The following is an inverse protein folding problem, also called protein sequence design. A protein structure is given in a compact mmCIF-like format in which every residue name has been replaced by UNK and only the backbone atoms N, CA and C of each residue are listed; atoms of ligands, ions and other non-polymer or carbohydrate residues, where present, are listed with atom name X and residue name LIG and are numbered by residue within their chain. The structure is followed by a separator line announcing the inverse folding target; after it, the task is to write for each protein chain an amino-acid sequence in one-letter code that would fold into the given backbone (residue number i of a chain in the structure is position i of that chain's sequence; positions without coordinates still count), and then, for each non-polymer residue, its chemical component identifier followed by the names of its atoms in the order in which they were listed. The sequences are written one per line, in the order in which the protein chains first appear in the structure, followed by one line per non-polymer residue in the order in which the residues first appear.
data_IF_575845514188
#
_entry.id   IF_575845514188
#
_cell.length_a   1.000
_cell.length_b   1.000
_cell.length_c   1.000
_cell.angle_alpha   90.00
_cell.angle_beta   90.00
_cell.angle_gamma   90.00
#
_symmetry.space_group_name_H-M   'P 1'
#
loop_
_entity.id
_entity.type
_entity.pdbx_description
1 polymer ?
#
# COMPACT_ATOMS: atom_id res chain seq x y z
N UNK A 1 -27.41 -26.72 -14.56
CA UNK A 1 -27.10 -25.09 -14.53
C UNK A 1 -27.13 -24.74 -13.00
N UNK A 2 -25.92 -24.30 -12.37
CA UNK A 2 -26.64 -23.86 -11.29
C UNK A 2 -26.70 -22.16 -11.28
N UNK A 3 -26.98 -20.91 -10.68
CA UNK A 3 -26.73 -19.97 -10.96
C UNK A 3 -26.09 -19.20 -10.70
N UNK A 4 -25.86 -18.48 -11.78
CA UNK A 4 -24.48 -17.27 -11.45
C UNK A 4 -24.99 -16.41 -10.49
N UNK A 5 -24.52 -16.25 -9.32
CA UNK A 5 -24.81 -15.20 -8.33
C UNK A 5 -23.59 -14.11 -8.89
N UNK A 6 -24.22 -12.72 -8.94
CA UNK A 6 -23.46 -11.53 -9.11
C UNK A 6 -22.75 -11.22 -8.37
N UNK A 7 -21.74 -11.20 -8.93
CA UNK A 7 -20.65 -10.83 -7.16
C UNK A 7 -20.79 -9.19 -7.50
N UNK A 8 -21.69 -8.34 -7.35
CA UNK A 8 -21.64 -6.98 -6.89
C UNK A 8 -20.51 -6.43 -6.40
N UNK A 9 -19.62 -5.91 -7.16
CA UNK A 9 -18.23 -5.18 -6.86
C UNK A 9 -18.46 -3.74 -5.97
N UNK A 10 -17.89 -4.23 -4.74
CA UNK A 10 -17.43 -3.25 -3.97
C UNK A 10 -16.93 -1.94 -4.80
N UNK A 11 -17.27 -1.24 -5.29
CA UNK A 11 -17.24 0.41 -5.89
C UNK A 11 -17.36 1.28 -4.65
N UNK A 12 -16.24 1.57 -4.08
CA UNK A 12 -16.45 2.88 -3.01
C UNK A 12 -16.66 4.23 -3.76
N UNK A 13 -18.25 4.74 -3.64
CA UNK A 13 -18.36 5.95 -3.79
C UNK A 13 -17.61 6.81 -3.32
N UNK A 14 -16.61 7.40 -4.51
CA UNK A 14 -15.60 8.92 -4.42
C UNK A 14 -16.84 9.93 -4.00
N UNK A 15 -16.29 10.22 -2.94
CA UNK A 15 -17.10 11.56 -1.98
C UNK A 15 -16.10 12.74 -2.93
N UNK A 16 -17.01 13.01 -3.31
CA UNK A 16 -16.28 14.76 -4.01
C UNK A 16 -15.51 15.84 -3.10
N UNK A 17 -13.96 15.59 -3.19
CA UNK A 17 -13.52 16.79 -2.55
C UNK A 17 -12.01 15.88 -1.61
N UNK A 18 -12.61 14.57 -1.44
CA UNK A 18 -11.59 13.93 -0.42
C UNK A 18 -10.40 13.72 -1.42
N UNK A 19 -9.08 13.96 -1.28
CA UNK A 19 -7.58 13.31 -2.23
C UNK A 19 -6.96 12.72 -1.49
N UNK A 20 -7.37 12.34 -0.11
CA UNK A 20 -6.42 11.23 0.41
C UNK A 20 -7.66 10.41 0.86
N UNK A 21 -7.30 8.96 1.01
CA UNK A 21 -8.21 7.64 1.52
C UNK A 21 -7.37 7.00 1.81
N UNK A 22 -7.73 6.53 3.53
CA UNK A 22 -7.14 6.04 4.33
C UNK A 22 -7.30 4.52 5.00
N UNK A 23 -6.81 3.51 4.49
CA UNK A 23 -7.25 2.10 5.00
C UNK A 23 -6.55 1.73 5.72
N UNK A 24 -7.20 1.06 6.55
CA UNK A 24 -6.47 -0.17 8.07
C UNK A 24 -6.97 -1.43 7.33
N UNK A 25 -5.37 -2.01 7.41
CA UNK A 25 -5.67 -3.47 7.38
C UNK A 25 -5.00 -4.25 8.86
N UNK A 26 -5.60 -4.79 8.91
CA UNK A 26 -4.88 -6.06 10.05
C UNK A 26 -4.55 -6.64 9.51
N UNK A 27 -3.47 -6.98 9.79
CA UNK A 27 -2.77 -8.23 9.98
C UNK A 27 -2.66 -9.63 11.12
N UNK A 28 -2.67 -10.94 10.75
CA UNK A 28 -2.69 -11.94 11.05
C UNK A 28 -1.84 -12.04 12.69
N UNK A 29 -2.21 -12.89 13.77
CA UNK A 29 -1.43 -13.10 14.50
C UNK A 29 -0.26 -14.16 14.22
N UNK A 30 0.88 -14.03 14.29
CA UNK A 30 2.01 -14.63 13.81
C UNK A 30 2.36 -15.69 14.49
N UNK A 31 2.95 -17.05 14.47
CA UNK A 31 3.02 -18.21 14.93
C UNK A 31 3.51 -17.71 16.11
N UNK A 32 4.14 -16.95 16.70
CA UNK A 32 5.16 -16.95 17.88
C UNK A 32 3.86 -16.37 18.98
N UNK A 33 3.23 -15.05 18.42
CA UNK A 33 2.09 -14.97 19.25
C UNK A 33 0.96 -15.52 19.85
N UNK A 34 0.61 -16.74 19.04
CA UNK A 34 -0.03 -17.61 19.18
C UNK A 34 0.23 -18.07 19.92
N UNK A 35 1.68 -18.91 19.74
CA UNK A 35 1.99 -19.73 20.75
C UNK A 35 2.59 -19.22 22.39
N UNK A 36 2.75 -17.63 22.37
CA UNK A 36 2.68 -17.22 23.60
C UNK A 36 1.17 -16.74 23.93
N UNK A 37 0.12 -17.11 23.53
CA UNK A 37 -1.11 -17.09 24.03
C UNK A 37 -1.43 -15.85 23.73
N UNK A 38 -1.17 -15.10 22.97
CA UNK A 38 -1.46 -13.47 22.58
C UNK A 38 -2.71 -13.62 22.13
N UNK A 39 -3.66 -12.77 22.29
CA UNK A 39 -5.22 -12.82 21.87
C UNK A 39 -5.14 -11.40 21.05
N UNK A 40 -6.31 -11.70 20.08
CA UNK A 40 -6.91 -10.42 18.77
C UNK A 40 -7.66 -9.46 19.66
N UNK A 41 -7.01 -8.18 19.47
CA UNK A 41 -7.46 -6.90 20.06
C UNK A 41 -7.90 -6.45 19.10
N UNK A 42 -8.57 -6.67 17.78
CA UNK A 42 -8.94 -5.87 17.18
C UNK A 42 -10.06 -6.63 15.97
N UNK A 43 -11.12 -6.17 16.05
CA UNK A 43 -12.13 -6.76 15.08
C UNK A 43 -12.38 -5.95 13.83
N UNK A 44 -12.12 -6.27 12.75
CA UNK A 44 -12.56 -5.62 11.56
C UNK A 44 -14.18 -6.21 10.92
N UNK A 45 -14.71 -5.04 10.55
CA UNK A 45 -15.53 -4.80 10.02
C UNK A 45 -15.83 -4.09 8.39
N UNK A 46 -15.79 -4.83 7.42
CA UNK A 46 -15.38 -4.46 5.93
C UNK A 46 -16.30 -4.26 5.81
N UNK A 47 -17.64 -4.31 5.90
CA UNK A 47 -19.16 -3.54 5.12
C UNK A 47 -19.32 -2.38 5.96
N UNK A 48 -18.89 -1.85 7.00
CA UNK A 48 -18.73 -0.59 7.46
C UNK A 48 -17.59 0.53 7.54
N UNK A 49 -16.41 -0.15 7.43
CA UNK A 49 -15.29 0.46 7.20
C UNK A 49 -15.03 0.48 8.83
N UNK A 50 -15.47 0.24 9.84
CA UNK A 50 -14.93 -0.02 11.23
C UNK A 50 -13.84 -0.99 11.71
N UNK A 51 -13.39 -0.54 12.44
CA UNK A 51 -12.32 -1.07 13.45
C UNK A 51 -12.56 -0.85 15.20
N UNK A 52 -12.41 -1.94 15.45
CA UNK A 52 -12.88 -2.41 16.65
C UNK A 52 -11.69 -2.81 17.79
N UNK A 53 -11.18 -2.15 18.86
CA UNK A 53 -9.92 -2.05 19.16
C UNK A 53 -10.49 -2.53 20.88
N UNK A 54 -10.06 -3.45 21.31
CA UNK A 54 -10.20 -4.01 22.60
C UNK A 54 -8.88 -4.74 23.43
N UNK A 55 -8.56 -4.24 23.84
CA UNK A 55 -7.42 -4.31 25.26
C UNK A 55 -8.13 -5.87 25.89
N UNK A 56 -7.20 -7.05 25.37
CA UNK A 56 -8.03 -8.20 26.11
C UNK A 56 -7.53 -8.56 27.76
N UNK A 57 -6.71 -7.76 28.01
CA UNK A 57 -6.93 -7.86 29.50
C UNK A 57 -7.10 -6.65 30.29
N UNK A 58 -8.06 -5.51 30.04
CA UNK A 58 -9.11 -4.66 30.27
C UNK A 58 -10.18 -5.20 31.13
N UNK A 59 -9.85 -4.47 31.97
CA UNK A 59 -11.83 -4.90 33.12
C UNK A 59 -12.64 -4.96 31.97
N UNK A 60 -13.80 -5.79 32.73
CA UNK A 60 -14.84 -6.21 32.06
C UNK A 60 -15.75 -4.49 31.47
N UNK A 61 -15.59 -3.48 32.18
CA UNK A 61 -16.34 -2.55 32.51
C UNK A 61 -15.38 -1.57 31.28
N UNK A 62 -14.40 -1.77 30.85
CA UNK A 62 -13.86 -0.68 29.68
C UNK A 62 -14.35 -0.88 28.49
N UNK A 63 -14.68 0.16 27.73
CA UNK A 63 -15.21 -0.44 26.44
C UNK A 63 -14.56 -0.52 25.16
N UNK A 64 -14.59 -1.14 24.27
CA UNK A 64 -14.03 -1.37 22.90
C UNK A 64 -13.91 0.57 22.39
N UNK A 65 -13.06 0.66 21.96
CA UNK A 65 -12.80 2.08 20.70
C UNK A 65 -12.82 1.19 19.65
N UNK A 66 -13.85 2.03 19.09
CA UNK A 66 -14.16 1.97 17.84
C UNK A 66 -13.39 3.33 16.92
N UNK A 67 -13.05 3.01 15.47
CA UNK A 67 -13.04 3.81 14.74
C UNK A 67 -13.16 3.27 12.97
N UNK A 68 -13.70 4.22 12.08
CA UNK A 68 -13.95 4.53 10.97
C UNK A 68 -13.22 5.32 9.88
N UNK A 69 -12.75 4.26 9.05
CA UNK A 69 -12.13 4.59 7.96
C UNK A 69 -12.72 4.53 6.39
N UNK A 70 -12.26 4.87 5.05
CA UNK A 70 -12.45 4.72 4.04
C UNK A 70 -12.70 2.98 3.74
N UNK A 71 -11.99 2.21 4.28
CA UNK A 71 -11.92 0.86 4.42
C UNK A 71 -11.18 0.34 5.36
N UNK A 72 -11.70 -0.92 5.54
CA UNK A 72 -10.85 -1.74 6.28
C UNK A 72 -10.77 -3.08 6.00
N UNK A 73 -9.45 -4.24 6.50
CA UNK A 73 -9.53 -5.06 6.09
C UNK A 73 -9.11 -6.39 6.92
N UNK A 74 -9.54 -7.72 7.31
CA UNK A 74 -9.91 -8.34 8.37
C UNK A 74 -8.23 -9.45 7.72
N UNK A 75 -7.56 -9.81 8.24
CA UNK A 75 -6.64 -11.00 8.63
C UNK A 75 -6.35 -11.91 7.43
N UNK A 76 -7.61 -12.29 7.04
CA UNK A 76 -8.08 -13.14 5.59
C UNK A 76 -7.64 -12.13 4.14
N UNK A 77 -7.39 -10.93 4.24
CA UNK A 77 -7.65 -10.22 2.65
C UNK A 77 -6.11 -10.64 1.82
N UNK A 78 -6.84 -10.91 0.28
CA UNK A 78 -5.78 -11.13 0.28
C UNK A 78 -4.73 -9.84 -0.52
N UNK A 79 -3.35 -10.01 -1.29
CA UNK A 79 -2.73 -9.22 -1.39
C UNK A 79 -3.65 -8.44 -3.04
N UNK A 80 -4.42 -9.50 -3.63
CA UNK A 80 -4.53 -9.42 -4.91
C UNK A 80 -5.73 -8.21 -4.67
N UNK A 81 -6.70 -8.57 -3.66
CA UNK A 81 -7.72 -7.72 -3.22
C UNK A 81 -7.67 -6.77 -2.91
N UNK A 82 -6.54 -6.66 -1.57
CA UNK A 82 -5.90 -5.25 -1.56
C UNK A 82 -5.74 -4.14 -2.37
N UNK A 83 -4.98 -4.62 -3.24
CA UNK A 83 -4.23 -4.13 -4.65
C UNK A 83 -5.45 -3.56 -5.21
N UNK A 84 -6.31 -4.41 -5.55
CA UNK A 84 -7.48 -3.64 -6.86
C UNK A 84 -8.24 -2.52 -5.73
N UNK A 85 -8.78 -2.83 -4.62
CA UNK A 85 -9.56 -1.86 -4.33
C UNK A 85 -8.58 -0.59 -3.68
N UNK A 86 -7.08 -0.32 -3.48
CA UNK A 86 -6.24 0.59 -2.94
C UNK A 86 -5.60 1.42 -3.69
N UNK A 87 -4.90 0.41 -4.17
CA UNK A 87 -3.89 0.73 -5.64
C UNK A 87 -4.12 0.91 -7.01
N UNK A 88 -4.95 0.01 -7.48
CA UNK A 88 -4.92 0.07 -9.00
C UNK A 88 -5.52 1.18 -9.56
N UNK A 89 -7.08 1.85 -8.63
CA UNK A 89 -7.52 3.21 -9.13
C UNK A 89 -6.28 4.36 -8.74
N UNK A 90 -5.58 4.76 -7.94
CA UNK A 90 -4.64 5.34 -7.82
C UNK A 90 -3.49 5.31 -9.29
N UNK A 91 -2.99 3.97 -9.24
CA UNK A 91 -2.00 4.09 -10.64
C UNK A 91 -2.76 4.13 -11.89
N UNK A 92 -4.14 3.50 -12.24
CA UNK A 92 -4.93 3.65 -13.47
C UNK A 92 -5.02 5.80 -12.98
N UNK A 93 -5.23 6.63 -12.53
CA UNK A 93 -4.97 8.08 -12.43
C UNK A 93 -3.66 8.55 -13.15
N UNK A 94 -2.98 7.86 -12.36
CA UNK A 94 -1.42 8.00 -12.39
C UNK A 94 -1.39 7.59 -14.52
N UNK A 95 -1.68 6.77 -14.50
CA UNK A 95 -1.90 6.39 -16.34
C UNK A 95 -2.68 7.65 -17.03
N UNK A 96 -3.57 8.39 -16.64
CA UNK A 96 -4.08 9.48 -17.48
C UNK A 96 -3.31 10.97 -16.70
N UNK A 97 -2.18 11.01 -16.36
CA UNK A 97 -1.29 12.09 -16.36
C UNK A 97 -1.40 13.19 -14.55
N UNK A 98 -2.18 12.14 -13.61
CA UNK A 98 -1.88 12.58 -12.37
C UNK A 98 -0.97 12.30 -11.58
N UNK A 99 -0.62 12.96 -10.70
CA UNK A 99 0.13 12.15 -9.87
C UNK A 99 -0.43 11.46 -8.70
N UNK A 100 0.42 10.22 -8.24
CA UNK A 100 0.07 9.51 -7.27
C UNK A 100 0.55 9.08 -6.01
N UNK A 101 0.06 9.14 -4.88
CA UNK A 101 1.29 8.47 -3.93
C UNK A 101 0.69 7.56 -3.13
N UNK A 102 1.25 6.18 -2.47
CA UNK A 102 0.65 5.00 -1.64
C UNK A 102 2.07 5.36 -0.84
N UNK A 103 1.30 4.95 0.46
CA UNK A 103 2.18 4.75 1.82
C UNK A 103 1.74 3.93 2.43
N UNK A 104 2.53 3.33 3.44
CA UNK A 104 1.81 2.27 4.44
C UNK A 104 2.48 2.62 5.69
N UNK A 105 1.56 2.51 6.81
CA UNK A 105 2.39 3.19 8.17
C UNK A 105 1.94 2.56 8.65
N UNK A 106 2.46 1.94 10.34
CA UNK A 106 2.60 1.64 11.68
C UNK A 106 3.87 1.40 11.82
N UNK A 107 3.78 0.62 13.02
CA UNK A 107 4.89 0.38 13.91
C UNK A 107 5.86 -0.82 12.99
N UNK A 108 6.63 -1.36 13.90
CA UNK A 108 7.51 -2.14 13.04
C UNK A 108 6.93 -3.91 14.00
N UNK A 109 7.06 -4.32 13.07
CA UNK A 109 6.15 -5.58 12.98
C UNK A 109 4.62 -5.21 11.91
N UNK A 110 4.09 -4.21 12.11
CA UNK A 110 3.03 -4.43 11.55
C UNK A 110 2.46 -4.90 10.15
N UNK A 111 3.55 -5.20 9.33
CA UNK A 111 3.02 -5.58 8.06
C UNK A 111 3.38 -5.12 6.78
N UNK A 112 4.26 -3.88 6.97
CA UNK A 112 4.02 -2.82 6.23
C UNK A 112 5.05 -3.11 4.56
N UNK A 113 6.07 -4.20 5.15
CA UNK A 113 7.11 -4.39 3.67
C UNK A 113 6.19 -5.16 3.35
N UNK A 114 5.22 -6.49 3.91
CA UNK A 114 4.50 -7.40 2.76
C UNK A 114 3.49 -6.69 2.59
N UNK A 115 2.28 -5.81 3.12
CA UNK A 115 1.69 -5.14 1.46
C UNK A 115 2.58 -4.76 1.18
N UNK A 116 3.55 -3.48 1.07
CA UNK A 116 3.84 -3.28 -0.02
C UNK A 116 5.03 -4.08 -1.39
N UNK A 117 5.70 -4.41 -0.46
CA UNK A 117 6.23 -5.66 -1.43
C UNK A 117 6.17 -7.52 -1.62
N UNK A 118 4.89 -7.61 -0.29
CA UNK A 118 5.02 -8.87 -0.33
C UNK A 118 5.95 -10.25 -0.43
N UNK A 119 5.70 -11.72 -0.93
CA UNK A 119 6.20 -12.91 -1.31
C UNK A 119 6.13 -12.63 -2.84
N UNK A 120 7.70 -12.77 -3.50
CA UNK A 120 7.45 -12.63 -4.95
C UNK A 120 6.81 -14.14 -5.25
N UNK A 121 6.95 -15.28 -4.84
CA UNK A 121 6.17 -16.52 -5.16
C UNK A 121 5.73 -17.25 -4.31
N UNK A 122 4.75 -17.67 -4.03
CA UNK A 122 3.72 -16.96 -5.35
C UNK A 122 3.41 -16.16 -5.91
N UNK A 123 2.57 -15.62 -6.89
CA UNK A 123 2.20 -14.25 -7.42
C UNK A 123 1.13 -13.92 -6.15
N UNK A 124 0.27 -14.75 -5.82
CA UNK A 124 -0.79 -14.42 -5.11
C UNK A 124 -0.68 -13.30 -4.01
N UNK A 125 0.55 -13.88 -3.67
CA UNK A 125 1.09 -13.25 -1.99
C UNK A 125 2.33 -11.82 -2.64
N UNK A 126 2.27 -11.30 -4.25
CA UNK A 126 2.74 -10.22 -4.53
C UNK A 126 2.20 -8.89 -3.50
N UNK A 127 2.70 -8.28 -3.03
CA UNK A 127 2.57 -6.19 -2.66
C UNK A 127 2.39 -5.59 -3.67
N UNK A 128 1.77 -4.16 -2.89
CA UNK A 128 1.62 -3.06 -4.04
C UNK A 128 2.42 -2.76 -5.17
N UNK A 129 3.53 -2.47 -4.84
CA UNK A 129 4.89 -2.21 -6.05
C UNK A 129 4.97 -3.58 -7.09
N UNK A 130 4.80 -5.02 -6.39
CA UNK A 130 5.32 -5.46 -8.39
C UNK A 130 3.73 -5.74 -8.36
N UNK A 131 2.60 -5.45 -8.04
CA UNK A 131 1.33 -5.21 -8.68
C UNK A 131 1.16 -4.12 -9.68
N UNK A 132 1.77 -2.58 -8.84
CA UNK A 132 1.30 -2.13 -9.79
C UNK A 132 2.72 -1.33 -10.95
N UNK A 133 3.83 -2.40 -10.66
CA UNK A 133 4.64 -2.21 -11.61
C UNK A 133 3.62 -3.31 -13.22
N UNK A 134 3.32 -4.71 -12.58
CA UNK A 134 2.80 -5.34 -13.86
C UNK A 134 1.49 -4.06 -14.22
N UNK A 135 0.59 -3.72 -13.62
CA UNK A 135 -0.37 -2.86 -14.10
C UNK A 135 0.38 -1.56 -15.45
N UNK A 136 1.18 -1.10 -14.92
CA UNK A 136 2.02 -0.19 -15.63
C UNK A 136 2.31 -0.93 -17.03
N UNK A 137 3.08 -1.32 -16.98
CA UNK A 137 3.92 -2.34 -18.10
C UNK A 137 2.73 -3.14 -18.80
N UNK A 138 1.76 -3.51 -18.32
CA UNK A 138 0.48 -4.15 -19.39
C UNK A 138 -0.27 -2.59 -20.09
N UNK A 139 -0.14 -1.93 -19.56
CA UNK A 139 -0.94 -0.82 -19.94
C UNK A 139 -0.22 -0.06 -20.99
N UNK A 140 1.67 -0.52 -20.70
CA UNK A 140 1.96 0.30 -22.06
C UNK A 140 2.61 -0.79 -23.18
N UNK A 141 2.16 -1.78 -22.65
CA UNK A 141 2.42 -3.30 -23.80
C UNK A 141 1.03 -3.23 -24.80
N UNK A 142 0.09 -2.54 -24.37
CA UNK A 142 -1.39 -2.10 -25.07
C UNK A 142 -1.25 -0.49 -25.84
N UNK A 143 0.09 0.01 -25.77
CA UNK A 143 0.20 1.33 -25.96
C UNK A 143 -0.70 1.30 -28.11
N UNK A 144 -1.08 2.12 -27.81
CA UNK A 144 -1.55 2.56 -29.59
C UNK A 144 -0.34 2.86 -30.17
N UNK A 145 -0.37 2.53 -31.70
CA UNK A 145 0.63 2.68 -32.66
C UNK A 145 1.16 4.50 -32.41
N UNK A 146 2.18 4.61 -32.23
CA UNK A 146 2.77 5.97 -32.09
C UNK A 146 3.19 6.30 -31.22
N UNK A 147 2.83 5.62 -30.01
CA UNK A 147 2.79 6.48 -28.63
C UNK A 147 3.89 5.77 -28.20
N UNK A 148 5.02 6.19 -27.10
CA UNK A 148 5.88 6.27 -26.66
C UNK A 148 6.22 6.01 -25.25
N UNK A 149 6.39 5.20 -24.49
CA UNK A 149 6.24 5.63 -22.57
C UNK A 149 7.81 5.73 -22.52
N UNK A 150 8.80 6.08 -21.40
CA UNK A 150 9.61 6.36 -21.01
C UNK A 150 9.54 6.33 -19.34
N UNK A 151 9.58 5.33 -18.89
CA UNK A 151 9.53 4.72 -17.35
C UNK A 151 10.73 4.62 -16.83
N UNK A 152 10.86 5.66 -15.56
CA UNK A 152 12.30 5.54 -14.79
C UNK A 152 12.14 5.60 -13.17
N UNK A 153 12.75 4.58 -12.68
CA UNK A 153 12.38 4.34 -11.23
C UNK A 153 13.34 4.75 -10.55
N UNK A 154 13.70 5.16 -9.62
CA UNK A 154 14.56 5.74 -8.32
C UNK A 154 14.16 4.78 -6.64
N UNK A 155 15.54 5.07 -6.33
CA UNK A 155 15.01 3.86 -5.06
C UNK A 155 15.32 4.30 -4.12
N UNK A 156 15.04 4.82 -2.69
CA UNK A 156 15.82 5.38 -1.70
C UNK A 156 15.46 5.07 -0.38
N UNK A 157 16.00 5.05 0.70
CA UNK A 157 15.55 5.15 1.99
C UNK A 157 16.01 6.61 3.00
N UNK A 158 14.93 6.63 3.81
CA UNK A 158 15.45 7.99 4.76
C UNK A 158 15.67 6.69 6.28
N UNK A 159 17.08 6.76 6.80
CA UNK A 159 17.00 5.87 7.86
C UNK A 159 17.89 7.29 8.67
N UNK A 160 17.52 7.59 9.66
CA UNK A 160 18.39 8.14 10.55
C UNK A 160 18.44 9.36 10.54
N UNK A 161 17.71 10.10 9.62
CA UNK A 161 17.98 11.54 9.18
C UNK A 161 18.79 11.92 7.54
N UNK A 162 19.11 10.17 7.74
CA UNK A 162 19.69 10.44 6.41
C UNK A 162 19.48 9.72 5.13
N UNK A 163 19.48 10.27 3.81
CA UNK A 163 19.01 9.65 2.59
C UNK A 163 19.90 9.12 1.87
N UNK A 164 20.09 7.81 1.85
CA UNK A 164 20.25 7.00 0.78
C UNK A 164 20.07 6.42 -0.37
N UNK A 165 21.02 6.57 -1.33
CA UNK A 165 20.11 6.18 -2.67
C UNK A 165 20.68 4.38 -2.84
N UNK A 166 19.47 3.25 -2.95
CA UNK A 166 19.29 2.50 -2.88
C UNK A 166 19.86 1.65 -3.90
N UNK A 167 19.90 2.42 -5.11
CA UNK A 167 20.06 2.11 -6.81
C UNK A 167 21.76 2.45 -7.00
N UNK A 168 22.43 3.26 -6.36
CA UNK A 168 23.47 3.79 -6.58
C UNK A 168 24.75 2.61 -6.12
N UNK A 169 25.59 2.80 -6.67
CA UNK A 169 27.03 1.70 -6.56
C UNK A 169 27.13 1.82 -4.97
N UNK A 170 27.41 2.93 -4.49
CA UNK A 170 27.55 2.68 -3.05
C UNK A 170 25.94 3.29 -2.44
N UNK A 171 26.02 2.59 -1.92
CA UNK A 171 24.27 2.77 -1.25
C UNK A 171 24.62 3.87 0.31
N UNK A 172 26.02 3.42 0.97
CA UNK A 172 26.55 4.42 1.89
C UNK A 172 26.64 5.59 1.86
N UNK A 173 26.45 6.40 0.78
CA UNK A 173 26.81 7.57 0.53
C UNK A 173 25.30 8.12 0.48
N UNK A 174 25.57 9.51 1.21
CA UNK A 174 24.56 10.86 1.42
C UNK A 174 24.22 11.19 0.87
N UNK A 175 22.80 11.64 0.82
CA UNK A 175 22.35 12.67 -0.11
C UNK A 175 21.75 13.40 0.36
N UNK A 176 21.82 14.71 -0.20
CA UNK A 176 21.43 15.70 -0.38
C UNK A 176 19.67 16.19 -0.55
N UNK A 177 18.93 16.81 0.33
CA UNK A 177 17.98 17.20 -0.70
C UNK A 177 18.09 18.72 -0.73
N UNK A 178 17.22 19.16 -1.88
CA UNK A 178 17.38 20.65 -2.48
C UNK A 178 15.92 21.15 -2.36
N UNK A 179 16.10 22.32 -2.79
CA UNK A 179 15.19 22.80 -3.54
C UNK A 179 15.08 23.67 -4.43
N UNK A 180 14.21 23.70 -5.51
CA UNK A 180 14.56 24.49 -6.76
C UNK A 180 12.76 24.99 -6.88
N UNK A 181 13.24 26.52 -6.84
CA UNK A 181 12.03 27.44 -6.93
C UNK A 181 10.62 26.78 -7.94
N UNK A 182 11.05 26.22 -9.05
CA UNK A 182 10.44 25.60 -10.71
C UNK A 182 9.18 24.39 -10.41
N UNK A 183 10.76 23.33 -9.50
CA UNK A 183 10.40 22.36 -9.45
C UNK A 183 10.33 21.48 -7.94
N UNK A 184 10.63 22.53 -6.96
CA UNK A 184 9.90 22.26 -5.45
C UNK A 184 11.24 21.39 -4.77
N UNK A 185 11.19 20.44 -4.18
CA UNK A 185 12.34 19.93 -3.39
C UNK A 185 12.68 18.76 -4.06
N UNK A 186 13.40 18.41 -4.09
CA UNK A 186 13.92 16.62 -4.35
C UNK A 186 15.38 16.35 -3.91
N UNK A 187 16.00 15.39 -4.25
CA UNK A 187 17.09 14.43 -3.67
C UNK A 187 18.21 14.96 -4.46
N UNK A 188 19.26 15.44 -4.51
CA UNK A 188 20.41 16.01 -5.09
C UNK A 188 20.97 14.51 -5.35
N UNK A 189 21.60 14.33 -6.80
CA UNK A 189 22.37 13.25 -7.38
C UNK A 189 21.87 11.76 -7.09
N UNK A 190 20.30 11.57 -7.01
CA UNK A 190 19.20 10.48 -7.25
C UNK A 190 19.83 9.71 -7.99
N UNK A 191 20.06 8.79 -8.07
CA UNK A 191 20.18 7.82 -9.24
C UNK A 191 18.93 7.44 -9.80
N UNK A 192 18.68 7.56 -11.05
CA UNK A 192 17.25 6.74 -11.89
C UNK A 192 17.36 6.00 -13.36
N UNK A 193 17.18 4.70 -13.35
CA UNK A 193 16.99 4.13 -14.50
C UNK A 193 15.86 3.97 -14.98
N UNK A 194 16.17 4.53 -16.56
CA UNK A 194 15.16 3.59 -17.47
C UNK A 194 14.77 2.68 -17.11
N UNK A 195 13.77 1.44 -16.94
CA UNK A 195 13.02 0.11 -17.00
C UNK A 195 12.03 0.04 -18.06
#
# INVERSE_FOLDING_TARGET
MPPKGDAEDFVPKKKEGECVKVVVRVRPLSKKEIQDGHAEATKADEDSGRITCQNPKADADEPPKTFTFDAVFAPTITQRKLYDVCSAPVVASVLEGFNGTIFAYGQTGAGKTFTMEGVQDPPELRGIIPNAFQQIFDRVALAAEGVQFLVRASYLEIYNEEVRDLLAKDPKNRLDLKENVDSGVYVKDLTSFIV
#
